data_IF_498419176882
#
_entry.id   IF_498419176882
#
_cell.length_a   1.000
_cell.length_b   1.000
_cell.length_c   1.000
_cell.angle_alpha   90.00
_cell.angle_beta   90.00
_cell.angle_gamma   90.00
#
_symmetry.space_group_name_H-M   'P 1'
#
loop_
_entity.id
_entity.type
_entity.pdbx_description
1 polymer ?
#
# COMPACT_ATOMS: atom_id res chain seq x y z
N UNK A 1 24.24 2.91 13.86
CA UNK A 1 23.07 3.13 13.43
C UNK A 1 23.17 2.83 11.85
N UNK A 2 23.41 3.98 11.26
CA UNK A 2 23.24 4.12 9.57
C UNK A 2 23.53 2.46 8.65
N UNK A 3 24.53 1.96 9.20
CA UNK A 3 24.94 0.95 8.39
C UNK A 3 23.96 -0.30 8.36
N UNK A 4 23.15 -0.41 9.66
CA UNK A 4 22.19 -1.15 9.66
C UNK A 4 20.79 -0.65 8.91
N UNK A 5 20.52 0.09 9.12
CA UNK A 5 19.39 0.93 8.42
C UNK A 5 19.71 0.77 7.05
N UNK A 6 20.31 0.72 5.96
CA UNK A 6 21.31 0.59 5.14
C UNK A 6 20.61 -0.97 4.13
N UNK A 7 20.27 -1.84 5.23
CA UNK A 7 19.84 -2.95 5.37
C UNK A 7 18.38 -3.41 5.03
N UNK A 8 17.91 -1.97 5.19
CA UNK A 8 16.50 -1.82 5.24
C UNK A 8 16.00 -2.05 7.10
N UNK A 9 16.85 -2.77 7.92
CA UNK A 9 16.03 -3.42 9.61
C UNK A 9 16.14 -1.87 10.33
N UNK A 10 15.13 -1.76 10.98
CA UNK A 10 14.77 -0.68 12.02
C UNK A 10 15.45 -1.33 13.55
N UNK A 11 15.81 -0.71 14.49
CA UNK A 11 15.67 -1.09 15.63
C UNK A 11 14.58 -0.37 16.57
N UNK A 12 14.04 -1.33 17.73
CA UNK A 12 12.91 -1.31 18.23
C UNK A 12 13.08 0.79 18.49
N UNK A 13 11.99 1.09 18.57
CA UNK A 13 11.59 2.91 18.75
C UNK A 13 12.34 3.53 17.32
N UNK A 14 13.29 2.70 16.82
CA UNK A 14 13.07 3.60 15.24
C UNK A 14 12.31 4.31 14.58
N UNK A 15 12.69 5.03 14.08
CA UNK A 15 11.33 5.57 12.72
C UNK A 15 11.39 5.18 11.19
N UNK A 16 10.38 4.04 11.17
CA UNK A 16 10.47 3.56 10.12
C UNK A 16 10.21 4.52 8.83
N UNK A 17 9.62 6.03 9.19
CA UNK A 17 9.58 6.60 7.97
C UNK A 17 11.02 7.17 7.08
N UNK A 18 11.75 7.66 7.86
CA UNK A 18 12.81 8.23 7.27
C UNK A 18 13.28 6.71 6.47
N UNK A 19 14.04 7.89 5.29
CA UNK A 19 14.80 6.75 3.94
C UNK A 19 15.71 5.67 4.88
N UNK A 20 15.61 4.90 4.34
CA UNK A 20 16.63 3.56 3.75
C UNK A 20 17.66 3.69 3.30
N UNK A 21 18.30 4.48 2.62
CA UNK A 21 19.27 4.41 2.16
C UNK A 21 19.91 3.58 0.76
N UNK A 22 19.87 2.29 1.58
CA UNK A 22 20.71 1.20 1.07
C UNK A 22 19.80 0.41 0.82
N UNK A 23 18.53 0.57 0.50
CA UNK A 23 17.61 -0.82 0.14
C UNK A 23 17.64 -0.08 -1.58
N UNK A 24 16.76 -1.28 -2.57
CA UNK A 24 17.04 -0.72 -3.92
C UNK A 24 15.84 0.13 -4.29
N UNK A 25 14.50 -0.03 -3.43
CA UNK A 25 13.85 0.36 -3.40
C UNK A 25 12.34 0.49 -2.20
N UNK A 26 11.97 2.15 -2.43
CA UNK A 26 11.03 2.78 -1.26
C UNK A 26 9.96 2.21 -2.06
N UNK A 27 8.86 2.40 -1.99
CA UNK A 27 7.28 2.51 -1.77
C UNK A 27 6.73 3.09 -0.85
N UNK A 28 6.07 4.58 -1.69
CA UNK A 28 5.25 5.56 -0.59
C UNK A 28 3.62 5.61 -1.62
N UNK A 29 2.92 4.93 -0.57
CA UNK A 29 1.24 4.94 -1.37
C UNK A 29 0.57 5.85 -0.69
N UNK A 30 -0.85 6.98 -1.21
CA UNK A 30 -1.55 7.08 -0.95
C UNK A 30 -2.75 6.78 -1.27
N UNK A 31 -4.11 6.78 -0.82
CA UNK A 31 -5.55 6.09 -0.95
C UNK A 31 -6.20 7.46 -0.29
N UNK A 32 -7.04 8.03 -1.06
CA UNK A 32 -7.87 8.74 -0.52
C UNK A 32 -9.51 8.50 -1.18
N UNK A 33 -10.28 8.60 -0.32
CA UNK A 33 -11.78 8.22 -0.13
C UNK A 33 -12.96 9.20 0.16
N UNK A 34 -14.13 10.08 -0.84
CA UNK A 34 -14.68 10.73 -0.16
C UNK A 34 -16.25 10.24 0.22
N UNK A 35 -17.32 11.00 0.20
CA UNK A 35 -18.71 10.29 0.63
C UNK A 35 -19.16 9.94 -0.54
N UNK A 36 -19.18 10.10 -1.45
CA UNK A 36 -19.53 9.58 -2.92
C UNK A 36 -18.58 8.26 -3.25
N UNK A 37 -18.43 7.81 -3.05
CA UNK A 37 -17.32 6.85 -3.24
C UNK A 37 -16.14 6.44 -4.15
N UNK A 38 -15.45 7.58 -4.70
CA UNK A 38 -14.56 7.74 -5.31
C UNK A 38 -13.52 7.87 -4.92
N UNK A 39 -12.47 7.20 -5.40
CA UNK A 39 -11.06 6.28 -4.70
C UNK A 39 -10.11 7.35 -5.77
N UNK A 40 -9.30 7.65 -5.17
CA UNK A 40 -7.65 8.36 -6.05
C UNK A 40 -6.66 7.62 -4.73
N UNK A 41 -5.74 7.07 -5.36
CA UNK A 41 -4.47 6.55 -5.16
C UNK A 41 -3.22 7.28 -5.65
N UNK A 42 -2.12 7.46 -5.05
CA UNK A 42 -1.03 8.04 -5.55
C UNK A 42 0.07 7.23 -5.34
N UNK A 43 0.64 6.99 -6.08
CA UNK A 43 2.02 6.06 -5.30
C UNK A 43 3.40 6.96 -6.22
N UNK A 44 4.29 6.57 -4.96
CA UNK A 44 5.85 6.73 -5.82
C UNK A 44 7.09 6.11 -5.17
N UNK A 45 7.89 5.24 -6.01
CA UNK A 45 8.66 4.50 -5.85
C UNK A 45 9.69 4.96 -6.25
N UNK A 46 11.06 5.31 -4.85
CA UNK A 46 12.41 5.94 -5.50
C UNK A 46 12.85 4.48 -5.22
N UNK A 47 13.67 4.27 -6.34
CA UNK A 47 14.25 3.17 -6.78
C UNK A 47 16.31 3.53 -7.24
N UNK A 48 16.95 2.57 -6.66
CA UNK A 48 18.12 2.98 -7.12
C UNK A 48 18.49 2.29 -8.45
N UNK A 49 18.81 2.94 -9.27
CA UNK A 49 18.95 2.66 -10.57
C UNK A 49 21.04 2.47 -10.86
N UNK A 50 21.30 1.66 -11.95
CA UNK A 50 22.52 1.86 -12.26
C UNK A 50 23.01 3.60 -12.92
N UNK A 51 22.14 4.18 -13.53
CA UNK A 51 22.23 5.47 -14.04
C UNK A 51 22.35 6.33 -12.89
N UNK A 52 21.29 6.35 -12.29
CA UNK A 52 20.81 6.75 -10.17
C UNK A 52 20.00 6.88 -10.04
N UNK A 53 19.50 7.80 -9.17
CA UNK A 53 17.92 7.49 -8.43
C UNK A 53 17.31 7.84 -9.64
N UNK A 54 15.89 7.17 -9.95
CA UNK A 54 14.63 6.93 -10.68
C UNK A 54 13.47 6.78 -9.84
N UNK A 55 12.28 7.16 -10.02
CA UNK A 55 11.11 7.07 -9.53
C UNK A 55 10.22 6.01 -10.22
N UNK A 56 8.95 5.13 -9.91
CA UNK A 56 7.69 4.83 -10.30
C UNK A 56 6.86 5.73 -9.78
N UNK A 57 6.36 6.40 -10.58
CA UNK A 57 4.86 7.30 -10.25
C UNK A 57 3.31 6.42 -10.91
N UNK A 58 2.42 6.87 -9.99
CA UNK A 58 0.93 6.36 -10.20
C UNK A 58 0.11 7.41 -9.84
N UNK A 59 -0.97 7.55 -10.53
CA UNK A 59 -1.93 8.28 -10.02
C UNK A 59 -3.08 7.26 -10.95
N UNK A 60 -4.47 6.91 -9.90
CA UNK A 60 -5.33 5.91 -10.60
C UNK A 60 -6.16 6.66 -9.87
N UNK A 61 -7.78 6.00 -10.46
CA UNK A 61 -9.09 6.97 -9.69
C UNK A 61 -10.25 5.83 -9.88
N UNK A 62 -10.90 5.30 -9.04
CA UNK A 62 -12.21 4.92 -9.36
C UNK A 62 -13.45 6.04 -8.94
N UNK A 63 -14.61 5.90 -9.91
CA UNK A 63 -14.45 4.74 -10.86
C UNK A 63 -14.52 4.90 -12.56
N UNK A 64 -13.70 5.77 -12.34
CA UNK A 64 -13.28 6.76 -13.81
C UNK A 64 -12.55 5.31 -14.68
N UNK A 65 -12.04 4.83 -14.08
CA UNK A 65 -10.88 3.54 -14.62
C UNK A 65 -9.54 4.36 -15.06
N UNK A 66 -9.89 5.80 -14.56
CA UNK A 66 -8.20 6.47 -15.46
C UNK A 66 -6.91 6.02 -14.44
N UNK A 67 -5.64 5.91 -15.57
CA UNK A 67 -4.80 5.29 -15.12
C UNK A 67 -3.44 5.79 -15.53
N UNK A 68 -2.76 6.62 -14.76
CA UNK A 68 -1.37 7.64 -15.54
C UNK A 68 -0.24 6.69 -14.69
N UNK A 69 1.01 6.03 -15.43
CA UNK A 69 1.78 5.99 -14.54
C UNK A 69 3.44 6.02 -15.47
N UNK A 70 4.66 6.62 -14.65
CA UNK A 70 5.67 6.89 -15.64
C UNK A 70 6.51 6.31 -14.83
N UNK A 71 7.45 6.58 -15.48
CA UNK A 71 9.52 6.18 -14.98
C UNK A 71 9.46 7.66 -15.08
N UNK A 72 10.18 8.53 -14.24
CA UNK A 72 10.97 9.59 -13.65
C UNK A 72 12.69 9.59 -13.78
N UNK A 73 12.50 10.34 -14.09
CA UNK A 73 14.55 10.15 -13.85
C UNK A 73 14.41 11.09 -12.44
N UNK A 74 15.21 10.95 -11.37
CA UNK A 74 15.46 11.58 -10.50
C UNK A 74 14.23 10.73 -9.57
N UNK A 75 15.19 10.63 -8.31
CA UNK A 75 14.18 10.54 -6.89
C UNK A 75 14.75 10.94 -5.67
N UNK A 76 14.21 10.95 -4.82
CA UNK A 76 14.48 11.53 -3.23
C UNK A 76 13.65 10.97 -2.26
N UNK A 77 14.04 10.73 -1.38
CA UNK A 77 12.97 10.39 -0.11
C UNK A 77 13.86 10.73 1.36
N UNK A 78 13.18 11.18 2.09
CA UNK A 78 13.86 12.62 3.40
C UNK A 78 14.29 11.28 3.84
N UNK A 79 15.56 11.38 4.49
CA UNK A 79 16.56 10.68 5.69
C UNK A 79 15.96 11.21 7.06
N UNK A 80 15.44 12.37 7.33
CA UNK A 80 14.68 12.59 8.64
C UNK A 80 13.64 12.81 8.75
N UNK A 81 12.87 11.90 7.82
CA UNK A 81 11.07 11.78 8.20
C UNK A 81 10.65 11.44 7.22
N UNK A 82 9.23 11.76 7.32
CA UNK A 82 8.71 10.92 5.85
C UNK A 82 8.73 12.15 4.92
N UNK A 83 9.00 11.70 3.86
CA UNK A 83 8.92 12.84 2.83
C UNK A 83 9.32 12.05 0.99
N UNK A 84 8.92 12.24 0.27
CA UNK A 84 9.22 11.80 -0.98
C UNK A 84 9.26 12.83 -2.22
N UNK A 85 9.92 13.25 -3.31
CA UNK A 85 10.11 13.36 -4.62
C UNK A 85 10.09 12.21 -5.76
N UNK A 86 9.49 12.71 -6.72
CA UNK A 86 9.80 11.67 -7.69
C UNK A 86 9.64 12.59 -9.46
N UNK A 87 11.20 12.40 -9.73
CA UNK A 87 11.34 13.57 -11.11
C UNK A 87 11.79 14.48 -10.51
N UNK A 88 11.65 15.96 -11.21
CA UNK A 88 12.08 17.48 -11.10
C UNK A 88 11.12 18.11 -10.45
N UNK A 89 10.00 17.10 -9.60
CA UNK A 89 9.07 17.88 -9.11
C UNK A 89 7.38 17.49 -9.44
N UNK A 90 7.10 16.58 -10.21
CA UNK A 90 6.42 15.96 -10.68
C UNK A 90 5.43 15.39 -9.72
N UNK A 91 6.34 14.46 -8.77
CA UNK A 91 5.38 13.67 -7.58
C UNK A 91 6.58 14.70 -6.82
N UNK A 92 5.44 15.08 -5.22
CA UNK A 92 5.92 15.29 -3.99
C UNK A 92 4.59 15.78 -3.13
N UNK A 93 5.57 14.56 -1.63
CA UNK A 93 4.68 14.31 -0.31
C UNK A 93 5.48 13.98 0.77
N UNK A 94 4.45 14.41 1.98
CA UNK A 94 4.82 14.16 3.30
C UNK A 94 3.78 13.88 4.06
N UNK A 95 4.44 14.16 5.22
CA UNK A 95 3.22 14.57 6.37
C UNK A 95 1.78 15.10 6.04
N UNK A 96 1.82 16.14 5.24
CA UNK A 96 0.98 17.63 5.43
C UNK A 96 0.44 17.65 4.17
N UNK A 97 0.86 16.71 3.27
CA UNK A 97 0.45 17.34 1.61
C UNK A 97 0.88 16.35 0.44
N UNK A 98 0.35 16.17 -0.73
CA UNK A 98 0.41 15.67 -1.36
C UNK A 98 0.37 16.38 -2.84
N UNK A 99 1.23 16.46 -3.79
CA UNK A 99 0.99 16.63 -4.90
C UNK A 99 1.77 16.52 -6.13
N UNK A 100 1.10 16.01 -6.92
CA UNK A 100 1.22 15.10 -8.52
C UNK A 100 0.86 15.83 -9.23
N UNK A 101 1.61 16.03 -10.53
CA UNK A 101 1.92 16.28 -11.94
C UNK A 101 2.09 15.93 -13.01
N UNK A 102 1.13 15.24 -13.74
CA UNK A 102 1.75 14.25 -14.68
C UNK A 102 1.49 14.40 -15.93
N UNK A 103 0.67 15.56 -16.30
CA UNK A 103 0.47 16.05 -17.48
C UNK A 103 -1.09 17.23 -17.04
N UNK A 104 -1.81 17.30 -17.95
CA UNK A 104 -2.71 18.51 -18.08
C UNK A 104 -4.34 17.72 -17.40
N UNK A 105 -4.14 16.25 -18.24
CA UNK A 105 -5.38 15.19 -17.31
C UNK A 105 -4.97 14.21 -15.92
N UNK A 106 -3.71 14.45 -15.39
CA UNK A 106 -3.16 13.83 -14.10
C UNK A 106 -2.58 14.71 -13.21
N UNK A 107 -3.50 15.68 -12.41
CA UNK A 107 -3.10 15.98 -11.85
C UNK A 107 -3.91 16.22 -10.47
N UNK A 108 -3.06 16.22 -9.03
CA UNK A 108 -3.42 15.59 -7.70
C UNK A 108 -2.88 16.63 -6.61
N UNK A 109 -3.45 17.43 -5.53
CA UNK A 109 -2.89 18.58 -4.82
C UNK A 109 -3.94 18.10 -3.60
N UNK A 110 -3.50 17.47 -2.16
CA UNK A 110 -3.87 17.47 -1.17
C UNK A 110 -3.35 17.98 0.13
N UNK A 111 -4.26 18.34 0.58
CA UNK A 111 -3.64 18.97 1.94
C UNK A 111 -4.26 17.80 2.73
N UNK A 112 -3.27 17.50 4.10
CA UNK A 112 -3.82 16.68 5.02
C UNK A 112 -4.31 16.95 6.37
N UNK A 113 -5.32 16.76 6.96
CA UNK A 113 -6.00 17.19 8.06
C UNK A 113 -6.20 15.90 9.16
N UNK A 114 -5.78 16.69 10.55
CA UNK A 114 -6.28 15.70 11.56
C UNK A 114 -6.01 14.13 11.57
N UNK A 115 -4.48 13.83 10.95
CA UNK A 115 -4.06 12.72 10.96
C UNK A 115 -3.88 11.38 11.92
N UNK A 116 -4.18 10.41 11.68
CA UNK A 116 -4.33 9.07 12.53
C UNK A 116 -3.28 7.97 12.42
N UNK A 117 -2.05 8.98 12.85
CA UNK A 117 -0.84 8.03 12.46
C UNK A 117 -1.28 6.18 12.89
N UNK A 118 -0.39 5.66 12.92
CA UNK A 118 0.48 4.50 13.93
C UNK A 118 0.51 4.82 15.22
N UNK A 119 -0.05 4.05 16.02
CA UNK A 119 0.23 4.24 17.68
C UNK A 119 1.41 3.20 18.37
N UNK A 120 1.85 2.37 17.67
CA UNK A 120 2.35 1.62 18.18
C UNK A 120 4.39 2.12 18.21
N UNK A 121 4.50 2.82 19.56
CA UNK A 121 5.84 3.42 19.19
C UNK A 121 7.36 2.56 19.58
N UNK A 122 7.04 1.21 19.67
CA UNK A 122 8.54 0.62 19.85
C UNK A 122 8.31 -0.49 18.31
N UNK A 123 7.57 -0.68 17.13
CA UNK A 123 8.00 -1.22 16.06
C UNK A 123 6.40 -0.70 15.17
N UNK A 124 7.22 -0.79 14.10
CA UNK A 124 6.14 -0.67 12.84
C UNK A 124 5.31 -1.81 12.16
N UNK A 125 4.59 -1.69 11.03
CA UNK A 125 4.00 -2.70 10.74
C UNK A 125 4.68 -4.23 10.62
N UNK A 126 5.69 -3.98 9.80
CA UNK A 126 6.76 -5.07 9.92
C UNK A 126 6.60 -5.89 11.22
N UNK A 127 6.18 -5.37 12.54
CA UNK A 127 6.47 -5.65 14.04
C UNK A 127 8.30 -6.02 13.70
N UNK A 128 8.68 -7.28 14.60
CA UNK A 128 9.54 -7.38 14.93
C UNK A 128 10.93 -8.02 13.97
N UNK A 129 9.81 -8.09 12.62
CA UNK A 129 10.17 -8.43 11.20
C UNK A 129 12.01 -7.23 10.77
N UNK A 130 10.99 -6.23 11.03
CA UNK A 130 11.73 -4.42 10.39
C UNK A 130 12.94 -4.92 11.41
N UNK A 131 12.96 -5.38 12.89
CA UNK A 131 14.81 -5.79 12.83
C UNK A 131 15.65 -6.76 12.57
N UNK A 132 14.94 -7.34 11.29
CA UNK A 132 15.91 -8.64 10.42
C UNK A 132 16.37 -7.71 9.20
N UNK A 133 17.99 -8.04 9.24
CA UNK A 133 18.11 -7.53 8.24
C UNK A 133 17.67 -7.94 6.38
N UNK A 134 17.97 -7.03 5.88
CA UNK A 134 17.92 -7.70 4.42
C UNK A 134 16.76 -8.27 4.03
N UNK A 135 15.85 -8.30 4.56
CA UNK A 135 14.32 -9.14 4.05
C UNK A 135 14.21 -8.42 2.48
N UNK A 136 13.62 -9.21 1.53
CA UNK A 136 13.31 -9.08 0.41
C UNK A 136 11.91 -7.99 0.66
N UNK A 137 11.11 -7.61 1.62
CA UNK A 137 10.12 -6.44 1.77
C UNK A 137 9.87 -6.53 3.33
N UNK A 138 10.09 -5.08 3.42
CA UNK A 138 9.43 -4.55 4.88
C UNK A 138 7.88 -3.58 4.81
N UNK A 139 7.04 -3.39 5.39
CA UNK A 139 5.87 -2.78 5.60
C UNK A 139 5.58 -1.86 6.47
N UNK A 140 4.79 -0.72 6.28
CA UNK A 140 4.29 0.09 7.37
C UNK A 140 3.22 0.65 6.99
N UNK A 141 2.02 0.61 7.52
CA UNK A 141 0.78 1.62 7.46
C UNK A 141 1.20 2.42 8.12
N UNK A 142 1.68 3.90 7.74
CA UNK A 142 1.67 4.78 8.86
C UNK A 142 0.46 5.67 9.42
N UNK A 143 0.00 5.79 8.45
CA UNK A 143 -1.43 6.69 8.04
C UNK A 143 -2.48 5.92 8.42
N UNK A 144 -3.47 5.48 9.16
CA UNK A 144 -4.74 5.03 9.27
C UNK A 144 -5.96 5.50 9.33
N UNK A 145 -5.41 6.61 9.13
CA UNK A 145 -7.10 7.57 8.92
C UNK A 145 -6.51 9.21 8.89
N UNK A 146 -7.56 10.28 8.83
CA UNK A 146 -7.52 11.56 8.81
C UNK A 146 -8.46 12.20 7.63
N UNK A 147 -8.71 13.36 7.54
CA UNK A 147 -8.96 14.02 6.16
C UNK A 147 -7.84 14.27 5.34
N UNK A 148 -8.25 14.87 4.39
CA UNK A 148 -7.97 15.15 2.78
C UNK A 148 -8.77 16.25 1.73
N UNK A 149 -8.28 17.10 1.79
CA UNK A 149 -8.24 18.25 1.19
C UNK A 149 -8.10 19.07 0.15
N UNK A 150 -8.85 19.53 -1.17
CA UNK A 150 -7.90 19.81 -2.22
C UNK A 150 -8.76 18.96 -3.30
N UNK A 151 -7.45 18.81 -4.42
CA UNK A 151 -8.55 18.51 -5.85
C UNK A 151 -7.23 17.78 -6.51
N UNK A 152 -8.17 17.24 -7.51
CA UNK A 152 -7.59 16.27 -8.58
C UNK A 152 -8.28 16.60 -10.03
N UNK A 153 -7.40 16.26 -11.32
CA UNK A 153 -7.75 16.34 -12.54
C UNK A 153 -7.16 14.54 -13.18
N UNK A 154 -8.19 14.00 -13.51
CA UNK A 154 -7.95 12.69 -13.84
C UNK A 154 -8.79 12.34 -15.28
N UNK A 155 -7.93 12.42 -15.90
CA UNK A 155 -8.66 12.96 -17.23
C UNK A 155 -9.60 13.94 -17.73
N UNK A 156 -10.98 13.63 -18.35
CA UNK A 156 -11.30 14.86 -18.61
C UNK A 156 -11.85 15.31 -17.14
N UNK A 157 -11.74 14.95 -15.76
CA UNK A 157 -12.85 15.29 -14.94
C UNK A 157 -12.11 16.24 -13.92
N UNK A 158 -12.22 17.17 -13.17
CA UNK A 158 -11.80 17.78 -12.17
C UNK A 158 -12.71 17.32 -10.84
N UNK A 159 -12.20 16.67 -10.20
CA UNK A 159 -12.71 16.66 -8.84
C UNK A 159 -12.15 16.78 -7.63
N UNK A 160 -13.11 18.20 -6.55
CA UNK A 160 -13.24 18.70 -5.33
C UNK A 160 -13.10 17.64 -4.40
N UNK A 161 -12.38 17.60 -3.21
CA UNK A 161 -12.11 16.91 -1.92
C UNK A 161 -12.49 17.66 -0.93
N UNK A 162 -13.22 17.28 0.11
CA UNK A 162 -13.74 18.02 1.50
C UNK A 162 -13.61 16.99 2.30
N UNK A 163 -12.83 16.91 3.64
CA UNK A 163 -12.56 16.33 4.33
C UNK A 163 -12.82 14.67 3.92
N UNK A 164 -11.94 14.14 2.50
CA UNK A 164 -11.96 13.03 2.29
C UNK A 164 -11.12 12.01 3.42
N UNK A 165 -11.40 11.00 3.74
CA UNK A 165 -10.59 9.60 3.89
C UNK A 165 -9.20 9.67 3.79
N UNK A 166 -8.38 9.70 4.34
CA UNK A 166 -7.03 9.01 4.03
C UNK A 166 -5.91 7.86 4.54
N UNK A 167 -5.73 7.01 4.22
CA UNK A 167 -4.65 6.57 4.14
C UNK A 167 -3.47 6.15 3.83
N UNK A 168 -2.31 5.70 4.24
CA UNK A 168 -0.82 6.11 3.76
C UNK A 168 -0.08 5.20 4.44
N UNK A 169 0.68 4.38 3.58
CA UNK A 169 1.72 3.38 3.94
C UNK A 169 3.15 3.85 3.61
N UNK A 170 4.33 2.78 3.66
CA UNK A 170 5.73 2.80 3.15
C UNK A 170 5.61 1.52 3.75
N UNK A 171 6.53 0.92 1.72
CA UNK A 171 7.27 -0.34 1.83
C UNK A 171 8.67 0.01 1.22
N UNK A 172 9.59 -0.80 1.46
CA UNK A 172 10.73 -0.71 1.28
C UNK A 172 11.50 -2.62 1.29
N UNK A 173 12.49 -2.81 0.16
CA UNK A 173 13.57 -3.77 0.25
C UNK A 173 14.35 -3.99 -0.25
N UNK A 174 14.97 -4.87 -0.19
CA UNK A 174 16.11 -5.62 -1.45
C UNK A 174 15.36 -5.22 -2.59
N UNK A 175 15.84 -5.13 -4.07
CA UNK A 175 15.74 -5.84 -5.29
C UNK A 175 15.08 -6.92 -5.24
N UNK A 176 13.57 -7.57 -5.97
CA UNK A 176 13.21 -8.13 -6.04
C UNK A 176 11.68 -8.60 -5.24
N UNK A 177 10.65 -8.00 -5.93
CA UNK A 177 9.79 -8.05 -4.88
C UNK A 177 9.30 -10.03 -5.10
N UNK A 178 8.39 -10.47 -4.60
CA UNK A 178 8.03 -11.67 -4.07
C UNK A 178 7.47 -12.42 -4.93
N UNK A 179 7.34 -14.04 -5.30
CA UNK A 179 6.91 -14.14 -6.36
C UNK A 179 5.38 -14.25 -6.36
N UNK A 180 4.53 -14.20 -4.97
CA UNK A 180 3.09 -13.42 -4.79
C UNK A 180 3.36 -12.62 -3.16
N UNK A 181 2.57 -11.83 -3.57
CA UNK A 181 1.91 -11.48 -2.13
C UNK A 181 0.54 -10.43 -2.30
N UNK A 182 0.15 -10.03 -1.26
CA UNK A 182 -1.20 -9.88 -1.38
C UNK A 182 -1.67 -8.52 0.05
N UNK A 183 -2.28 -7.54 -0.59
CA UNK A 183 -2.27 -6.04 -0.04
C UNK A 183 -3.91 -6.43 0.21
N UNK A 184 -4.21 -5.14 1.19
CA UNK A 184 -5.69 -4.59 1.61
C UNK A 184 -5.69 -3.48 2.11
N UNK A 185 -6.24 -2.54 2.23
CA UNK A 185 -6.92 -1.79 2.80
C UNK A 185 -8.44 -1.51 2.65
N UNK A 186 -9.05 -0.99 3.85
CA UNK A 186 -10.80 -0.73 3.59
C UNK A 186 -10.56 0.46 4.90
N UNK A 187 -11.69 0.98 4.49
CA UNK A 187 -12.29 2.82 5.23
C UNK A 187 -13.68 2.61 4.34
N UNK A 188 -14.26 3.33 5.05
CA UNK A 188 -15.85 3.80 4.73
C UNK A 188 -16.98 3.05 5.04
N UNK A 189 -16.87 2.32 6.05
CA UNK A 189 -17.27 1.63 7.24
C UNK A 189 -17.91 2.85 7.98
N UNK A 190 -19.19 2.16 8.51
CA UNK A 190 -20.44 3.02 9.13
C UNK A 190 -19.44 3.88 10.67
N UNK A 191 -18.74 3.56 11.02
CA UNK A 191 -17.68 3.68 11.90
C UNK A 191 -16.73 4.75 10.83
N UNK A 192 -16.05 5.78 10.18
CA UNK A 192 -15.55 6.21 9.71
C UNK A 192 -14.19 6.76 10.44
N UNK A 193 -13.79 6.25 11.38
CA UNK A 193 -12.25 6.40 11.75
C UNK A 193 -11.93 4.94 12.18
N UNK A 194 -12.72 3.74 11.80
CA UNK A 194 -12.40 2.38 11.19
C UNK A 194 -11.52 2.46 10.41
N UNK A 195 -10.36 1.74 10.39
CA UNK A 195 -9.44 1.08 9.28
C UNK A 195 -8.60 0.19 9.51
N UNK A 196 -8.72 -0.73 8.42
CA UNK A 196 -8.28 -2.69 8.43
C UNK A 196 -7.34 -2.37 7.23
N UNK A 197 -6.26 -2.75 7.54
CA UNK A 197 -4.96 -2.86 6.67
C UNK A 197 -4.11 -4.39 6.75
N UNK A 198 -3.75 -4.97 5.58
CA UNK A 198 -2.90 -5.90 5.58
C UNK A 198 -2.18 -6.29 4.24
N UNK A 199 -1.24 -7.14 4.60
CA UNK A 199 -0.06 -7.13 4.04
C UNK A 199 0.77 -8.24 4.11
N UNK A 200 0.86 -8.96 3.53
CA UNK A 200 1.75 -10.56 3.60
C UNK A 200 2.05 -10.93 2.06
N UNK A 201 2.94 -11.86 2.08
CA UNK A 201 3.52 -12.63 0.88
C UNK A 201 4.20 -13.39 0.75
N UNK A 202 5.21 -14.43 0.19
CA UNK A 202 6.39 -15.14 0.46
C UNK A 202 7.65 -15.15 0.45
N UNK A 203 7.88 -14.73 1.92
CA UNK A 203 8.98 -14.89 2.39
C UNK A 203 9.91 -15.37 2.25
N UNK A 204 11.65 -15.13 1.76
CA UNK A 204 12.75 -16.16 1.49
C UNK A 204 13.87 -15.31 2.55
N UNK A 205 14.17 -16.53 3.46
CA UNK A 205 15.42 -16.67 3.97
C UNK A 205 16.29 -17.62 4.21
N UNK A 206 17.27 -17.78 3.23
CA UNK A 206 17.91 -19.04 2.88
C UNK A 206 16.88 -20.10 2.28
N UNK A 207 16.83 -21.51 3.30
CA UNK A 207 16.05 -22.29 2.63
C UNK A 207 14.57 -22.01 3.42
N UNK A 208 14.33 -21.02 4.30
CA UNK A 208 12.99 -20.94 4.49
C UNK A 208 11.83 -20.05 3.85
N UNK A 209 11.11 -20.90 3.12
CA UNK A 209 10.01 -20.36 2.07
C UNK A 209 8.55 -20.01 3.29
N UNK A 210 7.93 -19.25 3.92
CA UNK A 210 6.59 -19.22 4.78
C UNK A 210 6.26 -17.62 4.54
N UNK A 211 4.87 -18.12 4.24
CA UNK A 211 3.89 -17.21 4.08
C UNK A 211 3.87 -16.55 5.49
N UNK A 212 3.99 -14.69 5.29
CA UNK A 212 3.55 -14.19 6.55
C UNK A 212 3.08 -12.96 6.42
N UNK A 213 1.92 -12.59 7.50
CA UNK A 213 0.97 -11.88 6.65
C UNK A 213 0.65 -10.95 8.08
N UNK A 214 1.02 -9.56 8.10
CA UNK A 214 0.79 -8.66 9.17
C UNK A 214 -0.75 -8.18 8.48
N UNK A 215 -2.08 -8.09 9.74
CA UNK A 215 -3.35 -7.34 9.97
C UNK A 215 -3.35 -6.16 10.93
N UNK A 216 -3.70 -5.53 10.88
CA UNK A 216 -3.47 -3.85 11.40
C UNK A 216 -5.38 -4.06 11.54
N UNK A 217 -5.89 -3.27 12.31
CA UNK A 217 -7.01 -3.25 13.28
C UNK A 217 -6.93 -1.82 13.55
N UNK A 218 -7.51 -1.01 13.21
CA UNK A 218 -7.88 0.13 14.44
C UNK A 218 -9.42 0.39 14.44
N UNK A 219 -10.04 -0.31 15.62
CA UNK A 219 -11.23 -0.17 15.77
C UNK A 219 -12.00 1.04 16.13
N UNK A 220 -13.34 0.86 15.80
CA UNK A 220 -14.04 2.77 16.77
C UNK A 220 -13.55 2.83 17.51
N UNK A 221 -13.52 4.11 17.72
CA UNK A 221 -12.84 4.87 19.06
C UNK A 221 -11.32 4.61 19.30
N UNK A 222 -10.77 4.27 18.04
CA UNK A 222 -9.26 4.73 18.54
C UNK A 222 -8.16 3.88 18.45
N UNK A 223 -8.69 2.32 19.06
CA UNK A 223 -7.83 1.50 19.29
C UNK A 223 -7.23 0.72 18.12
N UNK A 224 -5.72 1.07 17.87
CA UNK A 224 -5.18 -0.07 16.70
C UNK A 224 -4.73 -1.07 17.79
N UNK A 225 -4.56 -2.53 17.30
CA UNK A 225 -3.85 -3.63 17.40
C UNK A 225 -3.17 -4.20 16.21
N UNK A 226 -2.42 -5.06 16.03
CA UNK A 226 -1.37 -5.97 15.09
C UNK A 226 -1.20 -7.25 15.52
N UNK A 227 -1.65 -7.92 14.85
CA UNK A 227 -1.66 -9.47 14.24
C UNK A 227 -0.21 -9.74 13.16
N UNK A 228 0.14 -10.84 13.34
CA UNK A 228 1.13 -11.66 11.90
C UNK A 228 2.43 -12.16 12.61
N UNK A 229 2.55 -12.33 13.79
CA UNK A 229 3.87 -13.09 14.55
C UNK A 229 3.44 -14.62 14.24
N UNK A 230 4.24 -15.20 13.22
CA UNK A 230 3.71 -16.78 13.23
C UNK A 230 3.37 -17.71 13.78
N UNK A 231 3.87 -16.97 15.29
CA UNK A 231 3.43 -18.33 16.56
C UNK A 231 2.84 -17.72 17.40
N UNK A 232 3.13 -15.96 17.65
CA UNK A 232 2.51 -15.47 18.90
C UNK A 232 0.72 -15.09 18.37
N UNK A 233 0.74 -14.42 17.36
CA UNK A 233 -0.07 -13.72 16.36
C UNK A 233 -0.61 -14.36 15.06
N UNK A 234 -0.66 -15.44 15.10
CA UNK A 234 -0.38 -16.14 13.53
C UNK A 234 -2.17 -15.31 12.48
N UNK A 235 -1.71 -15.18 11.27
CA UNK A 235 -2.72 -14.67 10.62
C UNK A 235 -2.67 -16.17 9.23
N UNK A 236 -4.09 -16.47 9.38
CA UNK A 236 -4.27 -17.53 7.85
C UNK A 236 -4.97 -16.73 6.71
N UNK A 237 -4.22 -17.16 5.73
CA UNK A 237 -4.54 -16.17 4.48
C UNK A 237 -4.32 -17.14 3.54
N UNK A 238 -6.05 -17.04 2.95
CA UNK A 238 -6.35 -17.32 1.99
C UNK A 238 -6.69 -16.53 0.51
N UNK A 239 -6.14 -16.32 -0.68
CA UNK A 239 -6.61 -15.36 -1.83
C UNK A 239 -5.80 -15.93 -2.91
N UNK A 240 -6.90 -15.36 -3.96
CA UNK A 240 -6.99 -15.39 -5.05
C UNK A 240 -7.17 -13.87 -5.80
N UNK A 241 -7.22 -14.02 -7.25
CA UNK A 241 -7.53 -12.75 -7.86
C UNK A 241 -8.98 -11.54 -7.57
N UNK A 242 -9.88 -12.44 -6.89
CA UNK A 242 -11.60 -12.08 -6.85
C UNK A 242 -11.70 -11.82 -5.09
N UNK A 243 -10.80 -12.67 -4.42
CA UNK A 243 -11.36 -13.41 -3.32
C UNK A 243 -9.71 -13.16 -1.91
N UNK A 244 -9.82 -12.37 -1.37
CA UNK A 244 -9.29 -12.57 0.14
C UNK A 244 -9.84 -12.97 1.43
N UNK A 245 -9.69 -13.80 2.09
CA UNK A 245 -9.85 -13.86 3.48
C UNK A 245 -8.50 -14.49 4.54
N UNK A 246 -9.15 -13.63 5.39
CA UNK A 246 -8.22 -13.38 6.23
C UNK A 246 -8.44 -14.09 8.03
N UNK A 247 -7.81 -14.78 9.09
CA UNK A 247 -8.55 -15.47 10.04
C UNK A 247 -7.48 -15.39 11.18
N UNK A 248 -6.96 -13.92 11.83
CA UNK A 248 -5.95 -13.26 12.64
C UNK A 248 -6.27 -13.54 13.91
N UNK A 249 -5.31 -14.53 14.46
CA UNK A 249 -5.48 -14.73 16.10
C UNK A 249 -4.57 -14.53 16.95
N UNK A 250 -4.66 -13.41 18.23
CA UNK A 250 -3.62 -13.56 19.22
C UNK A 250 -3.48 -12.30 20.08
N UNK A 251 -2.63 -12.76 21.43
CA UNK A 251 -3.08 -11.65 22.24
C UNK A 251 -4.38 -11.31 23.00
N UNK A 252 -5.20 -12.08 22.49
CA UNK A 252 -7.11 -12.50 23.38
C UNK A 252 -8.11 -12.10 21.79
N UNK A 253 -6.95 -11.52 20.95
CA UNK A 253 -7.74 -10.90 19.86
C UNK A 253 -8.15 -11.83 18.65
N UNK A 254 -9.28 -11.80 18.00
CA UNK A 254 -9.47 -12.62 17.12
C UNK A 254 -10.35 -12.00 16.18
N UNK A 255 -9.89 -11.86 14.53
CA UNK A 255 -10.00 -11.22 13.49
C UNK A 255 -10.33 -12.14 12.07
N UNK A 256 -11.46 -11.76 11.86
CA UNK A 256 -11.98 -12.57 10.42
C UNK A 256 -12.25 -11.68 9.58
N UNK A 257 -11.82 -11.59 8.57
CA UNK A 257 -11.89 -10.98 7.10
C UNK A 257 -12.28 -11.59 5.91
N UNK A 258 -13.43 -11.16 5.18
CA UNK A 258 -14.06 -11.70 3.86
C UNK A 258 -13.71 -10.26 3.28
N UNK A 259 -12.86 -10.45 1.65
CA UNK A 259 -13.22 -9.54 0.92
C UNK A 259 -13.52 -9.66 -0.25
N UNK A 260 -13.87 -9.20 -1.81
CA UNK A 260 -13.96 -9.52 -2.95
C UNK A 260 -14.05 -8.24 -3.66
N UNK A 261 -13.22 -8.66 -5.25
CA UNK A 261 -13.44 -7.65 -5.57
C UNK A 261 -13.34 -8.37 -7.47
N UNK A 262 -14.31 -7.83 -8.64
CA UNK A 262 -14.63 -8.62 -9.69
C UNK A 262 -13.56 -8.17 -10.57
N UNK A 263 -12.38 -9.23 -10.55
CA UNK A 263 -10.93 -9.38 -11.85
C UNK A 263 -11.14 -8.06 -13.15
N UNK A 264 -12.24 -7.69 -13.51
CA UNK A 264 -12.43 -6.99 -14.75
C UNK A 264 -11.88 -5.55 -14.40
N UNK A 265 -12.49 -5.14 -12.68
CA UNK A 265 -12.20 -3.82 -12.02
C UNK A 265 -10.71 -3.38 -11.64
N UNK A 266 -9.76 -4.72 -12.03
CA UNK A 266 -8.79 -4.41 -11.54
C UNK A 266 -7.72 -3.62 -12.66
N UNK A 267 -6.71 -2.76 -11.91
CA UNK A 267 -6.01 -2.03 -12.43
C UNK A 267 -4.84 -3.35 -12.51
N UNK A 268 -4.16 -2.88 -13.20
CA UNK A 268 -2.54 -3.73 -13.72
C UNK A 268 -1.48 -2.44 -13.32
N UNK A 269 -0.73 -2.69 -11.84
CA UNK A 269 0.15 -1.68 -11.60
C UNK A 269 1.29 -1.95 -11.76
N UNK A 270 2.33 -0.79 -12.33
CA UNK A 270 3.64 -1.35 -12.30
C UNK A 270 5.00 -1.58 -11.06
N UNK A 271 6.02 -2.45 -11.23
CA UNK A 271 6.43 -2.65 -9.97
C UNK A 271 7.56 -2.03 -10.97
N UNK A 272 8.58 -1.76 -10.02
CA UNK A 272 9.94 -1.25 -10.46
C UNK A 272 10.55 -2.16 -11.17
N UNK A 273 11.49 -2.72 -11.57
CA UNK A 273 13.25 -3.42 -11.44
C UNK A 273 14.65 -2.02 -11.63
N UNK A 274 14.88 -2.24 -10.48
CA UNK A 274 15.77 -0.57 -9.76
C UNK A 274 17.25 -1.14 -11.00
N UNK A 275 17.36 -2.39 -10.70
CA UNK A 275 18.92 -2.91 -11.75
C UNK A 275 18.61 -2.49 -13.25
N UNK A 276 17.61 -2.82 -14.05
CA UNK A 276 17.00 -2.90 -14.87
C UNK A 276 16.39 -1.18 -15.31
N UNK A 277 16.45 -0.69 -14.41
CA UNK A 277 15.81 1.33 -14.46
C UNK A 277 14.50 1.07 -15.13
N UNK A 278 13.86 0.25 -14.89
CA UNK A 278 12.27 0.09 -15.95
C UNK A 278 11.51 0.00 -14.92
N UNK A 279 10.14 -0.21 -15.48
CA UNK A 279 8.81 -0.68 -14.89
C UNK A 279 8.96 -1.60 -15.84
N UNK A 280 7.79 -2.87 -14.67
CA UNK A 280 7.16 -4.10 -15.44
C UNK A 280 5.55 -4.14 -15.19
N UNK A 281 4.51 -5.09 -15.04
CA UNK A 281 3.35 -5.27 -14.64
C UNK A 281 3.60 -5.86 -13.50
N UNK A 282 3.09 -5.52 -11.90
CA UNK A 282 3.57 -6.57 -10.89
C UNK A 282 2.70 -7.12 -10.20
N UNK A 283 1.71 -6.24 -9.90
CA UNK A 283 0.03 -6.44 -9.84
C UNK A 283 -1.13 -6.37 -10.39
N UNK A 284 -2.40 -6.62 -9.80
CA UNK A 284 -3.74 -6.36 -9.52
C UNK A 284 -4.00 -5.95 -8.81
N UNK A 285 -3.96 -4.31 -8.95
CA UNK A 285 -5.15 -3.75 -7.47
C UNK A 285 -6.48 -3.28 -8.05
N UNK A 286 -7.44 -3.47 -7.15
CA UNK A 286 -8.39 -2.99 -6.97
C UNK A 286 -8.46 -1.73 -5.97
N UNK A 287 -9.00 -0.67 -6.69
CA UNK A 287 -9.45 0.48 -5.72
C UNK A 287 -10.41 0.38 -5.10
N UNK A 288 -11.17 -0.59 -5.33
CA UNK A 288 -12.87 -0.58 -4.86
C UNK A 288 -13.39 -1.91 -4.74
N UNK A 289 -13.98 -2.49 -3.27
CA UNK A 289 -14.23 -4.15 -3.19
C UNK A 289 -15.09 -3.93 -2.23
N UNK A 290 -15.97 -4.82 -1.97
CA UNK A 290 -16.27 -5.48 -0.91
C UNK A 290 -15.33 -6.36 0.51
N UNK A 291 -15.84 -5.92 1.22
CA UNK A 291 -14.68 -5.85 2.77
C UNK A 291 -15.90 -5.86 3.98
N UNK A 292 -16.17 -7.78 4.36
CA UNK A 292 -16.94 -7.73 5.84
C UNK A 292 -15.44 -8.37 6.78
N UNK A 293 -15.67 -7.12 8.10
CA UNK A 293 -15.05 -7.95 8.95
C UNK A 293 -15.68 -8.18 10.42
N UNK A 294 -15.06 -9.09 11.33
CA UNK A 294 -15.60 -9.33 12.24
C UNK A 294 -14.34 -9.56 13.23
N UNK A 295 -14.45 -8.80 14.63
CA UNK A 295 -13.52 -8.81 15.53
C UNK A 295 -14.09 -9.20 16.79
N UNK A 296 -12.99 -10.35 17.95
CA UNK A 296 -13.73 -10.55 19.12
C UNK A 296 -12.42 -10.54 19.87
N UNK A 297 -12.53 -10.34 21.66
CA UNK A 297 -11.30 -9.99 22.36
C UNK A 297 -12.29 -10.73 23.59
N UNK A 298 -11.30 -12.24 23.78
CA UNK A 298 -11.51 -12.81 24.54
C UNK A 298 -12.45 -13.73 24.57
N UNK A 299 -13.06 -14.30 23.18
CA UNK A 299 -14.21 -14.35 22.78
C UNK A 299 -15.28 -13.94 22.92
N UNK A 300 -15.52 -12.46 23.38
CA UNK A 300 -16.39 -11.78 22.93
C UNK A 300 -16.72 -10.81 22.08
N UNK A 301 -17.77 -10.52 21.59
CA UNK A 301 -18.04 -9.75 20.42
C UNK A 301 -17.40 -8.10 20.67
N UNK A 302 -16.96 -7.53 19.48
CA UNK A 302 -16.27 -5.93 19.89
C UNK A 302 -16.40 -4.98 18.75
N UNK A 303 -16.54 -5.95 17.52
CA UNK A 303 -17.09 -4.95 16.21
C UNK A 303 -17.34 -5.58 15.22
N UNK A 304 -18.16 -5.59 13.86
CA UNK A 304 -18.47 -6.15 12.84
C UNK A 304 -18.15 -4.76 11.74
N UNK A 305 -17.49 -4.78 10.88
CA UNK A 305 -18.02 -3.79 9.65
C UNK A 305 -17.87 -4.64 8.46
N UNK A 306 -19.01 -3.76 7.65
CA UNK A 306 -18.88 -3.33 6.08
C UNK A 306 -19.03 -2.50 5.58
N UNK A 307 -17.53 -2.45 3.95
CA UNK A 307 -18.00 -1.72 3.37
C UNK A 307 -17.39 -2.41 2.10
N UNK A 308 -17.59 -0.87 1.10
CA UNK A 308 -17.78 -1.05 -0.63
C UNK A 308 -16.22 -0.60 -1.00
N UNK A 309 -15.92 -0.01 -0.20
CA UNK A 309 -14.67 0.50 -0.64
C UNK A 309 -13.30 -0.11 0.27
N UNK A 310 -12.80 -1.14 -0.01
CA UNK A 310 -11.92 -2.09 0.35
C UNK A 310 -10.98 -2.10 -1.10
N UNK A 311 -9.76 -1.69 -1.09
CA UNK A 311 -8.94 -1.50 -2.04
C UNK A 311 -7.89 -3.09 -1.34
N UNK A 312 -7.61 -3.76 -2.59
CA UNK A 312 -7.55 -4.92 -2.71
C UNK A 312 -5.83 -5.60 -4.16
N UNK A 313 -5.20 -6.11 -3.45
CA UNK A 313 -3.83 -6.16 -4.28
C UNK A 313 -3.82 -8.11 -4.30
N UNK A 314 -3.49 -8.26 -5.22
CA UNK A 314 -2.76 -9.13 -5.73
C UNK A 314 -1.49 -9.29 -6.66
N UNK A 315 -1.07 -9.64 -6.23
CA UNK A 315 0.69 -9.29 -6.51
C UNK A 315 1.41 -10.97 -7.55
N UNK A 316 2.23 -10.74 -8.52
CA UNK A 316 2.99 -11.40 -8.89
C UNK A 316 3.20 -10.93 -10.63
N UNK A 317 4.58 -11.29 -11.04
CA UNK A 317 5.05 -10.81 -12.44
C UNK A 317 4.19 -11.83 -13.54
N UNK A 318 4.12 -12.93 -13.17
CA UNK A 318 3.60 -13.58 -14.46
C UNK A 318 2.14 -13.58 -14.35
N UNK A 319 1.28 -13.76 -12.90
CA UNK A 319 -0.23 -13.00 -13.04
C UNK A 319 -0.43 -12.05 -13.57
N UNK A 320 -0.05 -10.60 -13.37
CA UNK A 320 -0.33 -9.43 -14.07
C UNK A 320 0.16 -9.89 -16.04
N UNK A 321 1.10 -10.46 -15.96
CA UNK A 321 1.30 -10.70 -17.57
C UNK A 321 0.12 -11.64 -17.96
N UNK A 322 0.25 -12.24 -17.11
CA UNK A 322 -1.51 -13.58 -17.72
C UNK A 322 -2.54 -12.33 -17.90
N UNK A 323 -3.10 -11.44 -17.32
CA UNK A 323 -4.01 -10.72 -16.93
C UNK A 323 -4.15 -9.80 -18.53
N UNK A 324 -2.81 -9.35 -18.63
CA UNK A 324 -2.75 -8.46 -19.74
C UNK A 324 -3.24 -9.09 -20.95
N UNK A 325 -2.07 -10.32 -21.13
CA UNK A 325 -2.80 -11.44 -22.14
C UNK A 325 -4.43 -11.98 -22.32
N UNK A 326 -4.86 -11.53 -20.99
CA UNK A 326 -6.24 -12.04 -20.86
C UNK A 326 -6.96 -11.45 -21.70
N UNK A 327 -6.62 -10.04 -21.18
CA UNK A 327 -6.91 -8.74 -21.82
C UNK A 327 -7.26 -8.17 -23.50
N UNK A 328 -5.94 -9.24 -24.09
CA UNK A 328 -5.66 -9.17 -25.02
C UNK A 328 -4.34 -7.62 -25.27
N UNK A 329 -4.16 -7.59 -24.26
CA UNK A 329 -2.94 -6.35 -24.36
C UNK A 329 -1.50 -7.43 -24.80
N UNK A 330 -0.70 -6.74 -24.46
CA UNK A 330 0.79 -6.61 -25.02
C UNK A 330 1.55 -6.65 -23.68
N UNK A 331 1.83 -7.97 -23.02
CA UNK A 331 2.52 -8.56 -22.05
C UNK A 331 3.62 -7.74 -21.53
N UNK A 332 4.27 -7.11 -22.55
CA UNK A 332 5.30 -5.89 -22.55
C UNK A 332 5.23 -4.77 -21.41
N UNK A 333 3.28 -4.53 -21.51
CA UNK A 333 3.11 -3.34 -20.69
C UNK A 333 3.30 -3.19 -19.51
N UNK A 334 4.01 -2.14 -18.62
CA UNK A 334 4.13 -2.03 -17.48
C UNK A 334 2.63 -1.82 -16.55
N UNK A 335 1.51 -1.10 -16.92
CA UNK A 335 0.19 -1.13 -16.48
C UNK A 335 -1.03 -0.64 -17.54
N UNK A 336 -1.88 -1.31 -17.10
CA UNK A 336 -3.39 -1.01 -17.90
C UNK A 336 -4.39 -0.73 -17.09
N UNK A 337 -5.26 0.18 -17.57
CA UNK A 337 -6.59 0.21 -16.43
C UNK A 337 -7.72 -1.00 -16.71
N UNK A 338 -8.15 -0.89 -15.92
CA UNK A 338 -9.59 -1.45 -15.85
C UNK A 338 -10.32 -2.21 -16.94
N UNK A 339 -10.90 -3.29 -17.25
CA UNK A 339 -11.62 -3.50 -18.63
C UNK A 339 -13.47 -2.98 -17.78
N UNK A 340 -13.49 -1.92 -17.79
CA UNK A 340 -15.13 -1.74 -17.26
C UNK A 340 -16.09 -1.58 -18.23
#
# INVERSE_FOLDING_TARGET
MRSYRATGADLPFGDPLSAHTGVAMEGYFWRITDAEGRVIIALCGVNQGPEGPWATVGLAAWPTGFLRTAALEGAWADPHGLGVEGGSGEFEANRRHLRVNLGEDAQFNLRFDDPLPWQHGAVGGSSIFQMVPALNQYWHPWLLGGKASGTAIVGGETWEFTDAQVYAEKNWGREGFPESWWWGQAQGFTETDACVAFAGGLVHSGKLRTEVTGLVVRLPGGRVFRLGNPVVSPVDTHTNDELWQLSGRGYGWKVEITATAPLDHAFVLPVPLPSEHRNIAGDLEHLAGELSITVHRFGRHVWSGKTTSAALEHGGLDRAAAELQRRGLDPGLSSAPPVL
#
